data_IF_015614693829
#
_entry.id   IF_015614693829
#
_cell.length_a   1.000
_cell.length_b   1.000
_cell.length_c   1.000
_cell.angle_alpha   90.00
_cell.angle_beta   90.00
_cell.angle_gamma   90.00
#
_symmetry.space_group_name_H-M   'P 1'
#
loop_
_entity.id
_entity.type
_entity.pdbx_description
1 polymer ?
#
# COMPACT_ATOMS: atom_id res chain seq x y z
N UNK A 1 16.82 -18.17 1.94
CA UNK A 1 16.74 -16.72 1.05
C UNK A 1 15.66 -16.37 2.84
N UNK A 2 16.05 -15.54 2.87
CA UNK A 2 15.46 -14.99 3.94
C UNK A 2 16.02 -12.98 4.33
N UNK A 3 15.54 -12.22 3.62
CA UNK A 3 15.85 -10.64 3.47
C UNK A 3 15.15 -10.01 4.50
N UNK A 4 15.64 -8.73 5.17
CA UNK A 4 15.21 -8.04 6.21
C UNK A 4 14.27 -7.26 5.26
N UNK A 5 13.08 -6.64 5.71
CA UNK A 5 12.01 -6.14 4.50
C UNK A 5 11.30 -4.40 5.04
N UNK A 6 12.10 -3.71 4.92
CA UNK A 6 11.57 -2.51 5.17
C UNK A 6 10.63 -1.54 4.48
N UNK A 7 10.44 -0.72 5.33
CA UNK A 7 8.84 0.31 4.05
C UNK A 7 9.09 1.65 4.76
N UNK A 8 9.73 2.82 3.45
CA UNK A 8 9.95 4.29 3.97
C UNK A 8 8.73 5.04 2.88
N UNK A 9 9.13 6.38 3.02
CA UNK A 9 8.31 7.12 2.63
C UNK A 9 9.35 8.21 1.53
N UNK A 10 9.11 8.05 0.11
CA UNK A 10 7.65 7.56 -0.27
C UNK A 10 7.72 6.12 -0.83
N UNK A 11 6.30 5.94 -0.15
CA UNK A 11 6.19 3.74 0.17
C UNK A 11 6.74 2.91 -0.85
N UNK A 12 8.20 2.74 -0.67
CA UNK A 12 8.81 1.62 -1.35
C UNK A 12 8.94 0.27 -0.25
N UNK A 13 9.16 -1.22 -1.07
CA UNK A 13 9.19 -2.36 -0.80
C UNK A 13 10.31 -2.34 -0.92
N UNK A 14 11.12 -2.75 0.15
CA UNK A 14 13.21 -3.21 -0.25
C UNK A 14 13.41 -4.27 0.27
N UNK A 15 13.83 -5.10 -0.38
CA UNK A 15 14.40 -6.45 0.05
C UNK A 15 16.07 -6.64 0.08
N UNK A 16 16.74 -6.99 0.88
CA UNK A 16 18.48 -6.75 1.22
C UNK A 16 18.70 -8.50 1.08
N UNK A 17 19.83 -8.80 0.95
CA UNK A 17 20.35 -9.77 1.24
C UNK A 17 20.78 -9.74 2.98
N UNK A 18 20.70 -11.43 3.26
CA UNK A 18 20.62 -11.03 4.60
C UNK A 18 22.52 -11.17 5.25
N UNK A 19 23.33 -11.44 4.61
CA UNK A 19 24.60 -11.96 4.95
C UNK A 19 25.52 -10.60 4.19
N UNK A 20 25.29 -9.50 3.38
CA UNK A 20 25.86 -8.44 2.84
C UNK A 20 25.02 -7.39 3.15
N UNK A 21 23.73 -7.45 3.42
CA UNK A 21 22.87 -5.86 3.14
C UNK A 21 22.97 -5.58 2.00
N UNK A 22 22.95 -5.90 0.75
CA UNK A 22 22.80 -5.13 -0.09
C UNK A 22 21.62 -5.33 -0.59
N UNK A 23 20.63 -4.61 -1.45
CA UNK A 23 19.31 -4.56 -1.92
C UNK A 23 19.31 -5.12 -3.23
N UNK A 24 18.76 -6.74 -3.16
CA UNK A 24 18.35 -7.30 -4.17
C UNK A 24 17.70 -6.98 -4.79
N UNK A 25 16.00 -6.02 -4.42
CA UNK A 25 15.57 -5.28 -5.47
C UNK A 25 14.74 -4.31 -4.25
N UNK A 26 13.88 -3.16 -5.10
CA UNK A 26 13.46 -2.12 -4.36
C UNK A 26 12.27 -1.93 -5.56
N UNK A 27 11.06 -1.83 -5.24
CA UNK A 27 9.76 -1.22 -5.69
C UNK A 27 9.20 -0.38 -5.01
N UNK A 28 9.11 0.77 -5.55
CA UNK A 28 7.58 1.87 -5.10
C UNK A 28 6.36 1.12 -5.46
N UNK A 29 5.83 1.57 -4.28
CA UNK A 29 4.33 1.06 -4.09
C UNK A 29 3.17 1.68 -3.90
N UNK A 30 3.67 3.50 -3.99
CA UNK A 30 2.96 4.34 -3.97
C UNK A 30 1.33 4.13 -5.15
N UNK A 31 1.79 3.33 -5.87
CA UNK A 31 1.15 3.75 -7.25
C UNK A 31 0.69 5.38 -7.67
N UNK A 32 -0.65 4.88 -8.05
CA UNK A 32 -0.99 6.79 -8.60
C UNK A 32 -1.35 7.51 -7.27
N UNK A 33 -0.90 6.92 -6.15
CA UNK A 33 -1.57 8.24 -4.84
C UNK A 33 -0.21 8.24 -4.11
N UNK A 34 0.32 9.62 -4.36
CA UNK A 34 1.46 9.94 -3.95
C UNK A 34 1.31 10.21 -2.12
N UNK A 35 0.74 10.32 -1.41
CA UNK A 35 -0.02 9.94 0.08
C UNK A 35 0.05 8.51 0.57
N UNK A 36 0.15 7.51 -0.21
CA UNK A 36 0.30 6.24 0.56
C UNK A 36 1.35 6.46 1.52
N UNK A 37 1.32 6.44 2.38
CA UNK A 37 2.68 5.58 4.12
C UNK A 37 2.45 4.66 3.64
N UNK A 38 3.53 3.99 4.57
CA UNK A 38 3.54 2.25 5.10
C UNK A 38 4.32 2.46 6.38
N UNK A 39 3.50 2.03 7.86
CA UNK A 39 4.14 2.05 9.05
C UNK A 39 4.14 0.70 9.76
N UNK A 40 3.39 -0.32 9.01
CA UNK A 40 3.41 -1.59 9.48
C UNK A 40 4.60 -2.24 9.04
N UNK A 41 4.86 -3.14 9.87
CA UNK A 41 5.67 -4.40 9.29
C UNK A 41 4.98 -5.34 8.12
N UNK A 42 6.27 -5.28 7.15
CA UNK A 42 5.97 -6.61 6.37
C UNK A 42 5.67 -8.29 7.09
N UNK A 43 4.81 -8.75 6.53
CA UNK A 43 4.03 -10.18 7.61
C UNK A 43 4.70 -11.23 6.11
N UNK A 44 5.73 -12.14 5.92
CA UNK A 44 5.93 -13.02 4.98
C UNK A 44 4.85 -14.29 5.19
N UNK A 45 4.19 -15.02 4.68
CA UNK A 45 3.24 -15.65 4.30
C UNK A 45 3.84 -16.67 2.68
N UNK A 46 4.41 -17.90 3.27
CA UNK A 46 4.68 -18.60 2.71
C UNK A 46 6.09 -18.09 1.57
N UNK A 47 5.75 -17.67 0.51
CA UNK A 47 6.60 -16.97 -0.94
C UNK A 47 6.00 -15.72 -1.03
N UNK A 48 5.04 -14.94 -0.16
CA UNK A 48 4.30 -13.76 -0.35
C UNK A 48 4.58 -12.83 0.57
N UNK A 49 4.78 -11.48 0.71
CA UNK A 49 5.09 -9.95 1.46
C UNK A 49 3.54 -9.90 1.28
N UNK A 50 3.02 -9.81 2.74
CA UNK A 50 1.75 -9.13 2.75
C UNK A 50 2.08 -7.59 3.79
N UNK A 51 1.40 -6.21 2.97
CA UNK A 51 1.77 -5.03 3.38
C UNK A 51 0.34 -4.24 3.07
N UNK A 52 0.18 -3.63 3.89
CA UNK A 52 -0.94 -2.44 3.92
C UNK A 52 -0.61 -0.83 4.08
N UNK A 53 -1.73 -0.17 3.34
CA UNK A 53 -1.58 1.23 3.35
C UNK A 53 -1.67 1.84 4.73
N UNK A 54 -1.03 2.99 4.70
CA UNK A 54 -1.52 3.81 5.59
C UNK A 54 -1.37 5.08 5.04
N UNK A 55 -2.10 6.17 6.20
CA UNK A 55 -2.42 7.75 5.95
C UNK A 55 -3.83 7.66 4.94
N UNK A 56 -4.49 7.06 6.10
CA UNK A 56 -6.21 7.32 5.59
C UNK A 56 -6.77 8.82 6.11
N UNK A 57 -6.03 9.61 7.30
CA UNK A 57 -6.12 10.68 7.84
C UNK A 57 -5.84 11.68 6.49
N UNK A 58 -4.98 11.24 5.61
CA UNK A 58 -4.27 12.46 4.39
C UNK A 58 -5.33 11.73 3.20
N UNK A 59 -6.59 11.02 3.44
CA UNK A 59 -7.26 10.85 1.82
C UNK A 59 -6.79 9.49 1.09
N UNK A 60 -5.70 8.72 1.63
CA UNK A 60 -5.32 7.63 0.84
C UNK A 60 -5.86 6.28 1.34
N UNK A 61 -7.04 5.94 0.00
CA UNK A 61 -7.79 4.58 0.04
C UNK A 61 -7.17 3.60 0.09
N UNK A 62 -7.82 2.99 1.62
CA UNK A 62 -7.02 1.53 2.19
C UNK A 62 -7.15 0.47 1.25
N UNK A 63 -5.67 -0.09 1.29
CA UNK A 63 -5.52 -1.69 0.47
C UNK A 63 -5.00 -2.12 1.26
N UNK A 64 -4.88 -4.03 0.96
CA UNK A 64 -4.27 -4.87 0.93
C UNK A 64 -3.34 -5.20 0.24
N UNK A 65 -2.21 -5.65 0.01
CA UNK A 65 -1.48 -6.21 -0.93
C UNK A 65 -0.51 -7.44 -0.65
N UNK A 66 0.07 -8.34 -1.50
CA UNK A 66 0.59 -9.30 -1.82
C UNK A 66 1.97 -8.82 -2.55
N UNK A 67 2.92 -9.63 -2.35
CA UNK A 67 3.64 -9.00 -3.48
C UNK A 67 5.09 -10.80 -3.38
N UNK A 68 5.29 -10.81 -4.51
CA UNK A 68 6.52 -12.01 -4.58
C UNK A 68 7.55 -12.39 -3.94
N UNK A 69 7.34 -12.87 -3.02
CA UNK A 69 9.53 -12.47 -1.63
C UNK A 69 10.70 -12.70 -2.85
N UNK A 70 10.29 -13.09 -3.65
CA UNK A 70 11.94 -13.11 -4.66
C UNK A 70 11.85 -11.99 -5.73
N UNK A 71 10.54 -11.58 -6.03
CA UNK A 71 10.52 -10.63 -7.35
C UNK A 71 10.18 -9.42 -6.87
N UNK A 72 9.78 -9.60 -5.89
CA UNK A 72 8.76 -8.02 -5.17
C UNK A 72 7.73 -7.78 -6.13
N UNK A 73 7.33 -8.42 -7.16
CA UNK A 73 5.86 -7.67 -8.13
C UNK A 73 5.00 -8.19 -7.53
N UNK A 74 3.73 -7.12 -7.52
CA UNK A 74 2.56 -7.79 -7.63
C UNK A 74 1.72 -8.76 -7.65
N UNK A 75 1.44 -9.61 -6.62
CA UNK A 75 0.93 -10.39 -6.84
C UNK A 75 -1.07 -10.55 -6.82
N UNK A 76 -1.04 -9.81 -5.75
CA UNK A 76 -2.31 -8.89 -5.84
C UNK A 76 -2.89 -7.76 -5.07
N UNK A 77 -4.01 -6.91 -5.05
CA UNK A 77 -4.28 -5.89 -4.41
C UNK A 77 -5.49 -5.92 -4.14
N UNK A 78 -5.96 -5.62 -3.15
CA UNK A 78 -7.10 -5.32 -2.58
C UNK A 78 -7.59 -4.10 -1.94
N UNK A 79 -9.09 -3.13 -2.32
CA UNK A 79 -9.23 -2.22 -2.03
C UNK A 79 -9.95 -2.29 -0.66
N UNK A 80 -9.82 -1.90 0.75
CA UNK A 80 -10.92 -2.13 1.90
C UNK A 80 -11.96 -1.30 1.45
N UNK A 81 -11.55 -0.28 0.82
CA UNK A 81 -13.49 0.36 0.86
C UNK A 81 -13.32 0.55 -0.87
N UNK A 82 -14.48 0.20 -1.61
CA UNK A 82 -15.43 0.05 -2.83
C UNK A 82 -14.96 1.49 -3.64
N UNK A 83 -14.47 1.63 -4.45
CA UNK A 83 -15.00 2.53 -5.74
C UNK A 83 -16.23 3.28 -5.94
N UNK A 84 -16.65 4.12 -6.04
CA UNK A 84 -18.19 4.47 -7.17
C UNK A 84 -18.01 3.85 -8.01
N UNK A 85 -19.17 2.95 -8.18
CA UNK A 85 -19.96 2.15 -9.21
C UNK A 85 -18.78 0.64 -9.16
N UNK A 86 -18.37 0.65 -8.09
CA UNK A 86 -18.01 -1.10 -7.64
C UNK A 86 -18.38 -1.46 -6.55
N UNK A 87 -19.07 -3.31 -6.35
CA UNK A 87 -19.98 -3.55 -5.77
C UNK A 87 -20.13 -3.06 -4.32
N UNK A 88 -21.46 -2.72 -3.31
CA UNK A 88 -20.97 -2.60 -2.34
C UNK A 88 -20.75 -1.23 -1.96
N UNK A 89 -20.53 -0.15 -3.06
CA UNK A 89 -20.63 1.64 -3.03
C UNK A 89 -21.45 1.78 -2.37
N UNK A 90 -22.85 1.60 -2.62
CA UNK A 90 -23.71 2.06 -2.46
C UNK A 90 -24.16 2.04 -0.96
N UNK A 91 -23.61 1.25 -0.31
CA UNK A 91 -23.92 1.08 1.15
C UNK A 91 -22.75 2.07 1.78
N UNK A 92 -21.82 2.66 1.41
CA UNK A 92 -21.25 3.87 1.47
C UNK A 92 -21.72 5.05 1.40
N UNK A 93 -21.99 5.76 2.33
CA UNK A 93 -23.05 7.32 2.44
C UNK A 93 -22.35 8.43 0.91
N UNK A 94 -22.49 8.20 0.07
CA UNK A 94 -22.05 9.09 -0.78
C UNK A 94 -20.99 9.97 -1.21
N UNK A 95 -20.65 10.19 -2.32
CA UNK A 95 -19.49 10.44 -3.68
C UNK A 95 -18.14 10.87 -2.80
N UNK A 96 -17.61 10.27 -2.44
CA UNK A 96 -16.41 9.92 -1.31
C UNK A 96 -15.28 10.21 -2.45
N UNK A 97 -15.65 10.81 -3.33
CA UNK A 97 -14.71 12.17 -4.29
C UNK A 97 -14.71 13.46 -3.41
N UNK A 98 -16.02 13.59 -3.41
CA UNK A 98 -16.27 15.25 -2.72
C UNK A 98 -15.45 15.75 -1.77
N UNK A 99 -14.39 16.34 -1.71
CA UNK A 99 -13.33 16.66 -0.54
C UNK A 99 -14.18 17.65 0.38
N UNK A 100 -14.84 16.82 1.42
CA UNK A 100 -15.16 18.17 2.48
C UNK A 100 -14.10 19.29 3.09
N UNK A 101 -12.88 19.22 2.56
CA UNK A 101 -12.01 20.23 2.66
C UNK A 101 -12.30 21.37 1.59
N UNK A 102 -12.34 21.03 0.13
CA UNK A 102 -12.74 22.21 -0.42
C UNK A 102 -13.76 22.88 -0.72
N UNK A 103 -14.63 22.66 0.73
CA UNK A 103 -16.22 23.63 0.77
C UNK A 103 -15.67 24.74 1.90
N UNK A 104 -14.33 24.67 2.21
CA UNK A 104 -14.46 25.82 2.91
C UNK A 104 -13.91 27.53 2.64
N UNK A 105 -14.75 28.34 2.71
CA UNK A 105 -14.93 29.74 1.57
C UNK A 105 -13.51 30.12 2.86
N UNK A 106 -12.38 30.69 2.19
CA UNK A 106 -11.55 31.54 2.89
C UNK A 106 -11.75 32.45 4.23
#
# INVERSE_FOLDING_TARGET
>A
MGGTRFANGPARLIASDKETGEVVWEHNITGDTPRVEMTGAPLLVGDKILVGAAGGDNGTRPWLAAYDAATGEEFWKKYNIPAPGEPGSETWGGDVRTDPLAARPS
#
